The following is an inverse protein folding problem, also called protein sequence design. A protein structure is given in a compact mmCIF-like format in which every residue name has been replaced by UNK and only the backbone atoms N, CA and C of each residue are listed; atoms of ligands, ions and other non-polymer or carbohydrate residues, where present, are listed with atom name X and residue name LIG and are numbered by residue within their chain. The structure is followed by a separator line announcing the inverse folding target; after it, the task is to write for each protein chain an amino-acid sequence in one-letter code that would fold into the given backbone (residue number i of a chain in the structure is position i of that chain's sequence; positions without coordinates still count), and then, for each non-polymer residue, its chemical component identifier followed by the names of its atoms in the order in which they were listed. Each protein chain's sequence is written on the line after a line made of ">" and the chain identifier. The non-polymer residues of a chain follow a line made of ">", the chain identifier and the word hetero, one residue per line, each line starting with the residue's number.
data_IF_032967714855
#
_entry.id   IF_032967714855
#
_cell.length_a   1.000
_cell.length_b   1.000
_cell.length_c   1.000
_cell.angle_alpha   90.00
_cell.angle_beta   90.00
_cell.angle_gamma   90.00
#
_symmetry.space_group_name_H-M   'P 1'
#
loop_
_entity.id
_entity.type
_entity.pdbx_description
1 polymer ?
2 non-polymer ?
3 non-polymer ?
4 water ?
#
# COMPACT_ATOMS: atom_id res chain seq x y z
N UNK A 7 21.97 -15.85 -11.53
CA UNK A 7 21.87 -16.27 -10.14
C UNK A 7 23.09 -15.88 -9.31
N UNK A 8 22.83 -15.68 -8.02
CA UNK A 8 23.88 -15.45 -7.05
C UNK A 8 24.77 -16.69 -6.93
N UNK A 9 25.97 -16.47 -6.45
CA UNK A 9 26.79 -17.62 -6.08
C UNK A 9 26.15 -18.33 -4.88
N UNK A 10 26.64 -19.54 -4.61
CA UNK A 10 26.17 -20.29 -3.46
C UNK A 10 26.38 -19.49 -2.17
N UNK A 11 27.54 -18.87 -2.02
CA UNK A 11 27.83 -18.11 -0.81
C UNK A 11 26.98 -16.88 -0.70
N UNK A 12 26.83 -16.12 -1.79
CA UNK A 12 25.96 -14.95 -1.78
C UNK A 12 24.53 -15.35 -1.45
N UNK A 13 24.08 -16.48 -1.98
CA UNK A 13 22.73 -16.91 -1.74
C UNK A 13 22.52 -17.29 -0.27
N UNK A 14 23.45 -18.04 0.32
CA UNK A 14 23.30 -18.36 1.75
C UNK A 14 23.28 -17.09 2.59
N UNK A 15 24.16 -16.12 2.26
CA UNK A 15 24.21 -14.89 3.03
C UNK A 15 22.90 -14.11 2.92
N UNK A 16 22.45 -13.83 1.71
CA UNK A 16 21.24 -13.04 1.54
C UNK A 16 20.03 -13.78 2.10
N UNK A 17 19.94 -15.10 1.87
CA UNK A 17 18.83 -15.87 2.40
C UNK A 17 18.77 -15.78 3.93
N UNK A 18 19.93 -15.88 4.61
CA UNK A 18 19.91 -15.74 6.05
C UNK A 18 19.40 -14.39 6.48
N UNK A 19 19.87 -13.34 5.80
CA UNK A 19 19.39 -12.01 6.17
C UNK A 19 17.89 -11.87 5.93
N UNK A 20 17.40 -12.39 4.81
CA UNK A 20 15.98 -12.27 4.51
C UNK A 20 15.14 -13.14 5.43
N UNK A 21 15.65 -14.25 5.97
CA UNK A 21 14.90 -15.00 6.99
C UNK A 21 14.75 -14.17 8.27
N UNK A 22 15.83 -13.50 8.71
CA UNK A 22 15.74 -12.67 9.89
C UNK A 22 14.81 -11.47 9.67
N UNK A 23 14.93 -10.85 8.51
CA UNK A 23 14.06 -9.72 8.17
C UNK A 23 12.60 -10.15 8.04
N UNK A 24 12.36 -11.32 7.44
CA UNK A 24 11.00 -11.79 7.32
C UNK A 24 10.35 -12.04 8.65
N UNK A 25 11.08 -12.63 9.58
CA UNK A 25 10.53 -12.79 10.93
C UNK A 25 10.24 -11.43 11.57
N UNK A 26 11.16 -10.47 11.39
CA UNK A 26 10.95 -9.12 11.90
C UNK A 26 9.69 -8.48 11.32
N UNK A 27 9.52 -8.54 10.00
CA UNK A 27 8.35 -7.99 9.32
C UNK A 27 7.09 -8.65 9.84
N UNK A 28 7.12 -9.99 9.95
CA UNK A 28 5.95 -10.75 10.38
C UNK A 28 5.54 -10.36 11.79
N UNK A 29 6.50 -9.95 12.62
CA UNK A 29 6.17 -9.56 13.98
C UNK A 29 5.44 -8.25 14.05
N UNK A 30 5.35 -7.54 12.92
CA UNK A 30 4.57 -6.30 12.87
C UNK A 30 5.35 -5.03 13.13
N UNK A 31 6.68 -5.08 13.09
CA UNK A 31 7.48 -3.97 13.56
C UNK A 31 7.80 -2.93 12.51
N UNK A 32 7.36 -3.12 11.26
CA UNK A 32 7.61 -2.14 10.20
C UNK A 32 6.49 -1.12 10.13
N UNK A 33 6.84 0.16 10.17
CA UNK A 33 5.83 1.22 10.03
C UNK A 33 5.16 1.13 8.67
N UNK A 34 3.82 1.18 8.66
CA UNK A 34 3.10 0.98 7.40
C UNK A 34 3.59 1.96 6.34
N UNK A 35 3.99 3.16 6.76
CA UNK A 35 4.46 4.19 5.84
C UNK A 35 5.70 3.80 5.04
N UNK A 36 6.45 2.79 5.50
CA UNK A 36 7.69 2.42 4.82
C UNK A 36 7.47 1.64 3.54
N UNK A 37 6.32 1.00 3.39
CA UNK A 37 6.05 0.16 2.23
C UNK A 37 4.57 -0.21 2.15
N UNK A 38 3.87 0.34 1.17
CA UNK A 38 2.45 0.03 1.05
C UNK A 38 2.28 -1.47 0.82
N UNK A 39 3.15 -2.06 0.01
CA UNK A 39 3.03 -3.48 -0.29
C UNK A 39 3.15 -4.30 0.99
N UNK A 40 4.19 -4.03 1.78
CA UNK A 40 4.39 -4.80 3.00
C UNK A 40 3.24 -4.58 3.97
N UNK A 41 2.79 -3.33 4.10
CA UNK A 41 1.68 -3.04 5.00
C UNK A 41 0.44 -3.82 4.60
N UNK A 42 0.08 -3.80 3.33
CA UNK A 42 -1.08 -4.54 2.86
C UNK A 42 -0.91 -6.04 3.07
N UNK A 43 0.29 -6.56 2.78
CA UNK A 43 0.57 -7.94 3.05
C UNK A 43 0.34 -8.30 4.50
N UNK A 44 0.89 -7.50 5.41
CA UNK A 44 0.74 -7.75 6.84
C UNK A 44 -0.71 -7.62 7.30
N UNK A 45 -1.49 -6.80 6.62
CA UNK A 45 -2.91 -6.76 6.91
C UNK A 45 -3.57 -8.07 6.53
N UNK A 46 -3.10 -8.69 5.44
CA UNK A 46 -3.73 -9.90 4.93
C UNK A 46 -3.47 -11.14 5.80
N UNK A 47 -2.73 -11.06 6.90
CA UNK A 47 -2.37 -12.25 7.66
C UNK A 47 -3.36 -12.47 8.81
N UNK A 48 -2.99 -13.33 9.77
CA UNK A 48 -3.85 -13.65 10.91
C UNK A 48 -3.21 -13.11 12.19
N UNK A 49 -3.85 -12.19 12.91
CA UNK A 49 -3.30 -11.76 14.20
C UNK A 49 -3.55 -12.79 15.29
N UNK A 50 -2.67 -12.75 16.30
CA UNK A 50 -2.72 -13.71 17.39
C UNK A 50 -1.73 -14.85 17.27
N UNK A 51 -0.89 -14.86 16.24
CA UNK A 51 0.10 -15.91 16.08
C UNK A 51 1.24 -15.72 17.09
N UNK A 52 1.83 -16.84 17.51
CA UNK A 52 3.05 -16.78 18.28
C UNK A 52 4.24 -16.66 17.33
N UNK A 53 5.35 -16.13 17.85
CA UNK A 53 6.58 -16.01 17.09
C UNK A 53 7.46 -17.21 17.38
N UNK A 54 7.90 -17.92 16.33
CA UNK A 54 8.78 -19.07 16.55
C UNK A 54 10.12 -18.94 15.87
N UNK A 55 10.38 -17.84 15.19
CA UNK A 55 11.61 -17.67 14.42
C UNK A 55 12.38 -16.46 14.95
N UNK A 56 13.71 -16.51 14.94
CA UNK A 56 14.48 -15.33 15.38
C UNK A 56 14.39 -14.22 14.34
N UNK A 57 14.58 -13.00 14.81
CA UNK A 57 14.56 -11.85 13.93
C UNK A 57 15.80 -10.99 14.16
N UNK A 58 16.02 -10.08 13.23
CA UNK A 58 17.06 -9.08 13.31
C UNK A 58 16.63 -7.96 14.27
N UNK A 59 17.55 -7.03 14.53
CA UNK A 59 17.20 -5.87 15.35
C UNK A 59 16.43 -4.86 14.48
N UNK A 60 15.96 -3.79 15.12
CA UNK A 60 15.08 -2.85 14.42
C UNK A 60 15.84 -2.04 13.38
N UNK A 61 17.07 -1.64 13.67
CA UNK A 61 17.85 -0.89 12.69
C UNK A 61 18.04 -1.72 11.41
N UNK A 62 18.50 -2.97 11.56
CA UNK A 62 18.69 -3.85 10.40
C UNK A 62 17.35 -4.14 9.72
N UNK A 63 16.29 -4.31 10.50
CA UNK A 63 14.99 -4.54 9.91
C UNK A 63 14.54 -3.39 9.03
N UNK A 64 14.68 -2.16 9.54
CA UNK A 64 14.30 -0.98 8.76
C UNK A 64 15.16 -0.85 7.50
N UNK A 65 16.46 -1.05 7.63
CA UNK A 65 17.36 -0.94 6.49
C UNK A 65 16.99 -1.96 5.41
N UNK A 66 16.80 -3.21 5.80
CA UNK A 66 16.51 -4.23 4.84
C UNK A 66 15.16 -3.95 4.22
N UNK A 67 14.17 -3.48 5.01
CA UNK A 67 12.87 -3.14 4.46
C UNK A 67 13.00 -2.07 3.39
N UNK A 68 13.77 -1.03 3.67
CA UNK A 68 13.96 0.06 2.69
C UNK A 68 14.58 -0.46 1.41
N UNK A 69 15.61 -1.28 1.54
CA UNK A 69 16.24 -1.92 0.37
C UNK A 69 15.23 -2.74 -0.40
N UNK A 70 14.57 -3.67 0.27
CA UNK A 70 13.67 -4.60 -0.41
C UNK A 70 12.56 -3.82 -1.12
N UNK A 71 11.96 -2.84 -0.42
CA UNK A 71 10.91 -2.07 -1.04
C UNK A 71 11.44 -1.34 -2.26
N UNK A 72 12.65 -0.79 -2.17
CA UNK A 72 13.17 0.01 -3.30
C UNK A 72 13.50 -0.87 -4.49
N UNK A 73 13.72 -2.16 -4.28
CA UNK A 73 14.01 -3.07 -5.39
C UNK A 73 12.75 -3.72 -5.95
N UNK A 74 11.83 -4.18 -5.08
CA UNK A 74 10.77 -5.08 -5.46
C UNK A 74 9.47 -4.39 -5.78
N UNK A 75 9.33 -3.09 -5.47
CA UNK A 75 8.06 -2.41 -5.71
C UNK A 75 7.62 -2.51 -7.16
N UNK A 76 8.57 -2.68 -8.09
CA UNK A 76 8.25 -2.71 -9.51
C UNK A 76 7.46 -3.94 -9.91
N UNK A 77 7.62 -5.05 -9.18
CA UNK A 77 6.98 -6.31 -9.55
C UNK A 77 6.13 -6.78 -8.36
N UNK A 78 4.87 -6.36 -8.32
CA UNK A 78 4.07 -6.64 -7.13
C UNK A 78 3.89 -8.15 -6.91
N UNK A 79 3.83 -8.92 -8.00
CA UNK A 79 3.70 -10.38 -7.86
C UNK A 79 4.94 -10.98 -7.20
N UNK A 80 6.12 -10.60 -7.69
CA UNK A 80 7.38 -11.08 -7.10
C UNK A 80 7.51 -10.61 -5.66
N UNK A 81 7.12 -9.37 -5.39
CA UNK A 81 7.18 -8.85 -4.01
C UNK A 81 6.30 -9.70 -3.10
N UNK A 82 5.07 -10.00 -3.53
CA UNK A 82 4.19 -10.81 -2.73
C UNK A 82 4.72 -12.23 -2.53
N UNK A 83 5.31 -12.81 -3.58
CA UNK A 83 5.93 -14.12 -3.42
C UNK A 83 7.06 -14.07 -2.38
N UNK A 84 7.90 -13.06 -2.46
CA UNK A 84 9.00 -12.92 -1.53
C UNK A 84 8.51 -12.79 -0.09
N UNK A 85 7.44 -12.03 0.10
CA UNK A 85 6.87 -11.85 1.42
C UNK A 85 6.20 -13.12 1.93
N UNK A 86 5.49 -13.86 1.05
CA UNK A 86 4.91 -15.13 1.50
C UNK A 86 5.98 -16.10 1.95
N UNK A 87 7.09 -16.17 1.22
CA UNK A 87 8.14 -17.08 1.54
C UNK A 87 8.87 -16.66 2.82
N UNK A 88 9.33 -15.40 2.89
CA UNK A 88 10.19 -15.04 4.01
C UNK A 88 9.42 -14.53 5.21
N UNK A 89 8.39 -13.69 5.01
CA UNK A 89 7.62 -13.15 6.15
C UNK A 89 6.60 -14.16 6.69
N UNK A 90 5.74 -14.70 5.81
CA UNK A 90 4.75 -15.66 6.27
C UNK A 90 5.32 -17.04 6.48
N UNK A 91 6.46 -17.36 5.88
CA UNK A 91 7.03 -18.66 6.03
C UNK A 91 6.37 -19.72 5.19
N UNK A 92 5.63 -19.35 4.18
CA UNK A 92 4.93 -20.31 3.34
C UNK A 92 5.93 -21.09 2.50
N UNK A 93 5.69 -22.37 2.35
CA UNK A 93 6.55 -23.20 1.53
C UNK A 93 6.44 -22.81 0.07
N UNK A 94 7.43 -23.24 -0.70
CA UNK A 94 7.36 -23.00 -2.14
C UNK A 94 6.17 -23.75 -2.74
N UNK A 95 5.86 -24.94 -2.21
CA UNK A 95 4.69 -25.64 -2.75
C UNK A 95 3.41 -24.89 -2.47
N UNK A 96 3.28 -24.32 -1.27
CA UNK A 96 2.07 -23.59 -0.94
C UNK A 96 1.90 -22.39 -1.86
N UNK A 97 2.99 -21.63 -2.06
CA UNK A 97 2.94 -20.46 -2.94
C UNK A 97 2.54 -20.87 -4.35
N UNK A 98 3.24 -21.88 -4.88
CA UNK A 98 2.96 -22.37 -6.23
C UNK A 98 1.51 -22.86 -6.36
N UNK A 99 1.00 -23.53 -5.32
CA UNK A 99 -0.36 -24.06 -5.39
C UNK A 99 -1.39 -22.94 -5.41
N UNK A 100 -1.15 -21.88 -4.61
CA UNK A 100 -2.03 -20.74 -4.70
C UNK A 100 -2.08 -20.20 -6.14
N UNK A 101 -0.89 -19.91 -6.70
CA UNK A 101 -0.86 -19.35 -8.06
C UNK A 101 -1.41 -20.31 -9.11
N UNK A 102 -1.29 -21.63 -8.89
CA UNK A 102 -1.90 -22.59 -9.78
C UNK A 102 -3.43 -22.48 -9.71
N UNK A 103 -3.98 -22.34 -8.50
CA UNK A 103 -5.41 -22.22 -8.35
C UNK A 103 -5.94 -20.98 -9.05
N UNK A 104 -5.22 -19.87 -9.00
CA UNK A 104 -5.75 -18.61 -9.54
C UNK A 104 -5.24 -18.30 -10.94
N UNK A 105 -4.48 -19.20 -11.56
CA UNK A 105 -3.79 -18.90 -12.80
C UNK A 105 -4.78 -18.63 -13.95
N UNK A 106 -4.41 -17.74 -14.82
CA UNK A 106 -5.23 -17.43 -15.98
C UNK A 106 -4.85 -18.32 -17.16
N UNK A 107 -5.76 -18.54 -18.10
CA UNK A 107 -5.38 -19.30 -19.30
C UNK A 107 -4.21 -18.63 -20.01
N UNK A 108 -3.33 -19.44 -20.56
CA UNK A 108 -2.14 -18.98 -21.26
C UNK A 108 -2.13 -19.48 -22.70
N UNK A 109 -1.54 -18.67 -23.55
CA UNK A 109 -1.24 -19.04 -24.92
C UNK A 109 0.07 -19.79 -24.92
N UNK A 110 0.04 -21.05 -25.33
CA UNK A 110 1.21 -21.91 -25.30
C UNK A 110 1.49 -22.38 -26.73
N UNK A 111 2.70 -22.13 -27.20
CA UNK A 111 3.11 -22.57 -28.54
C UNK A 111 3.66 -24.00 -28.39
N UNK A 112 2.75 -24.96 -28.33
CA UNK A 112 3.12 -26.36 -28.22
C UNK A 112 3.50 -26.92 -29.58
N UNK A 113 4.14 -28.09 -29.57
CA UNK A 113 4.53 -28.74 -30.81
C UNK A 113 3.28 -28.95 -31.66
N UNK A 114 3.34 -28.48 -32.91
CA UNK A 114 2.22 -28.58 -33.83
C UNK A 114 1.36 -27.34 -33.92
N UNK A 115 1.46 -26.45 -32.96
CA UNK A 115 0.65 -25.24 -32.97
C UNK A 115 0.43 -24.70 -31.57
N UNK A 116 -0.25 -23.57 -31.53
CA UNK A 116 -0.60 -22.96 -30.27
C UNK A 116 -1.93 -23.49 -29.70
N UNK A 117 -2.02 -23.43 -28.39
CA UNK A 117 -3.25 -23.80 -27.70
C UNK A 117 -3.40 -22.94 -26.46
N UNK A 118 -4.64 -22.84 -25.98
CA UNK A 118 -4.93 -22.13 -24.74
C UNK A 118 -5.06 -23.16 -23.63
N UNK A 119 -4.34 -22.93 -22.53
CA UNK A 119 -4.31 -23.88 -21.42
C UNK A 119 -3.83 -23.15 -20.17
N UNK A 120 -4.37 -23.50 -19.02
CA UNK A 120 -3.81 -22.99 -17.79
C UNK A 120 -2.50 -23.72 -17.47
N UNK A 121 -1.57 -23.05 -16.79
CA UNK A 121 -0.31 -23.72 -16.46
C UNK A 121 -0.49 -24.85 -15.44
N UNK A 122 0.36 -25.87 -15.60
CA UNK A 122 0.42 -26.98 -14.68
C UNK A 122 1.01 -26.57 -13.34
N UNK A 123 0.80 -27.43 -12.32
CA UNK A 123 1.41 -27.16 -11.02
C UNK A 123 2.92 -27.13 -11.14
N UNK A 124 3.50 -28.06 -11.91
CA UNK A 124 4.96 -28.10 -12.04
C UNK A 124 5.48 -26.82 -12.66
N UNK A 125 4.78 -26.31 -13.66
CA UNK A 125 5.17 -25.03 -14.26
C UNK A 125 5.12 -23.91 -13.22
N UNK A 126 3.99 -23.79 -12.52
CA UNK A 126 3.87 -22.75 -11.50
C UNK A 126 4.97 -22.86 -10.44
N UNK A 127 5.33 -24.08 -10.06
CA UNK A 127 6.37 -24.26 -9.05
C UNK A 127 7.74 -23.83 -9.59
N UNK A 128 8.05 -24.23 -10.81
CA UNK A 128 9.28 -23.76 -11.44
C UNK A 128 9.32 -22.24 -11.50
N UNK A 129 8.19 -21.61 -11.86
CA UNK A 129 8.17 -20.15 -11.97
C UNK A 129 8.36 -19.49 -10.62
N UNK A 130 7.78 -20.07 -9.56
CA UNK A 130 7.96 -19.50 -8.23
C UNK A 130 9.41 -19.58 -7.80
N UNK A 131 10.04 -20.72 -8.06
CA UNK A 131 11.49 -20.84 -7.78
C UNK A 131 12.28 -19.78 -8.54
N UNK A 132 11.98 -19.62 -9.84
CA UNK A 132 12.70 -18.65 -10.66
C UNK A 132 12.48 -17.21 -10.17
N UNK A 133 11.26 -16.88 -9.79
CA UNK A 133 10.97 -15.55 -9.28
C UNK A 133 11.73 -15.28 -7.98
N UNK A 134 11.79 -16.27 -7.08
CA UNK A 134 12.54 -16.06 -5.84
C UNK A 134 14.03 -15.89 -6.12
N UNK A 135 14.60 -16.72 -7.00
CA UNK A 135 16.01 -16.57 -7.33
C UNK A 135 16.29 -15.21 -7.96
N UNK A 136 15.43 -14.75 -8.86
CA UNK A 136 15.62 -13.45 -9.52
C UNK A 136 15.52 -12.30 -8.53
N UNK A 137 14.57 -12.39 -7.59
CA UNK A 137 14.44 -11.35 -6.57
C UNK A 137 15.71 -11.26 -5.74
N UNK A 138 16.20 -12.40 -5.25
CA UNK A 138 17.42 -12.38 -4.47
C UNK A 138 18.60 -11.79 -5.29
N UNK A 139 18.69 -12.16 -6.57
CA UNK A 139 19.76 -11.62 -7.39
C UNK A 139 19.68 -10.11 -7.47
N UNK A 140 18.47 -9.56 -7.60
CA UNK A 140 18.31 -8.10 -7.71
C UNK A 140 18.55 -7.41 -6.38
N UNK A 141 18.18 -8.05 -5.27
CA UNK A 141 18.32 -7.44 -3.95
C UNK A 141 19.78 -7.40 -3.52
N UNK A 142 20.54 -8.46 -3.85
CA UNK A 142 21.85 -8.68 -3.23
C UNK A 142 22.78 -7.45 -3.31
N UNK A 143 23.05 -6.90 -4.49
CA UNK A 143 24.00 -5.76 -4.54
C UNK A 143 23.51 -4.53 -3.79
N UNK A 144 22.19 -4.30 -3.76
CA UNK A 144 21.65 -3.15 -3.05
C UNK A 144 21.84 -3.33 -1.54
N UNK A 145 21.56 -4.53 -1.02
CA UNK A 145 21.71 -4.73 0.42
C UNK A 145 23.17 -4.74 0.82
N UNK A 146 24.01 -5.37 0.01
CA UNK A 146 25.44 -5.36 0.30
C UNK A 146 25.98 -3.92 0.33
N UNK A 147 25.62 -3.11 -0.66
CA UNK A 147 26.04 -1.71 -0.68
C UNK A 147 25.47 -0.94 0.50
N UNK A 148 24.21 -1.22 0.86
CA UNK A 148 23.58 -0.53 1.98
C UNK A 148 24.32 -0.79 3.29
N UNK A 149 24.61 -2.06 3.57
CA UNK A 149 25.37 -2.38 4.79
C UNK A 149 26.74 -1.71 4.75
N UNK A 150 27.44 -1.80 3.60
CA UNK A 150 28.77 -1.22 3.48
C UNK A 150 28.73 0.29 3.67
N UNK A 151 27.76 0.97 3.06
CA UNK A 151 27.63 2.41 3.20
C UNK A 151 27.41 2.80 4.66
N UNK A 152 26.46 2.11 5.31
CA UNK A 152 26.19 2.39 6.72
C UNK A 152 27.47 2.32 7.55
N UNK A 153 28.23 1.23 7.40
CA UNK A 153 29.45 1.11 8.18
C UNK A 153 30.45 2.20 7.79
N UNK A 154 30.62 2.44 6.50
CA UNK A 154 31.62 3.40 6.03
C UNK A 154 31.40 4.78 6.64
N UNK A 155 30.16 5.28 6.62
CA UNK A 155 29.90 6.61 7.16
C UNK A 155 29.83 6.55 8.69
N UNK A 156 28.95 5.73 9.23
CA UNK A 156 28.81 5.61 10.68
C UNK A 156 30.06 4.95 11.29
N UNK B 6 -17.75 24.33 13.55
CA UNK B 6 -18.39 24.98 12.39
C UNK B 6 -18.55 24.02 11.21
N UNK B 7 -19.35 24.44 10.23
CA UNK B 7 -19.80 23.55 9.19
C UNK B 7 -19.90 24.30 7.87
N UNK B 8 -19.64 23.60 6.78
CA UNK B 8 -20.01 24.16 5.47
C UNK B 8 -21.53 24.23 5.37
N UNK B 9 -22.02 25.15 4.53
CA UNK B 9 -23.43 25.06 4.14
C UNK B 9 -23.63 23.79 3.32
N UNK B 10 -24.90 23.38 3.19
CA UNK B 10 -25.19 22.23 2.36
C UNK B 10 -24.68 22.46 0.93
N UNK B 11 -24.92 23.65 0.38
CA UNK B 11 -24.53 23.92 -0.99
C UNK B 11 -23.02 23.93 -1.13
N UNK B 12 -22.29 24.53 -0.17
CA UNK B 12 -20.83 24.45 -0.23
C UNK B 12 -20.34 23.01 -0.22
N UNK B 13 -20.92 22.18 0.65
CA UNK B 13 -20.48 20.80 0.77
C UNK B 13 -20.77 20.03 -0.52
N UNK B 14 -21.93 20.28 -1.13
CA UNK B 14 -22.30 19.55 -2.36
C UNK B 14 -21.42 19.98 -3.53
N UNK B 15 -21.14 21.29 -3.63
CA UNK B 15 -20.24 21.81 -4.65
C UNK B 15 -18.85 21.16 -4.54
N UNK B 16 -18.29 21.16 -3.32
CA UNK B 16 -16.95 20.61 -3.14
C UNK B 16 -16.94 19.13 -3.40
N UNK B 17 -17.95 18.41 -2.92
CA UNK B 17 -18.02 16.98 -3.13
C UNK B 17 -18.05 16.64 -4.62
N UNK B 18 -18.80 17.42 -5.40
CA UNK B 18 -18.83 17.17 -6.83
C UNK B 18 -17.49 17.39 -7.47
N UNK B 19 -16.79 18.46 -7.08
CA UNK B 19 -15.47 18.69 -7.66
C UNK B 19 -14.53 17.58 -7.28
N UNK B 20 -14.59 17.13 -6.02
CA UNK B 20 -13.71 16.08 -5.57
C UNK B 20 -14.05 14.74 -6.22
N UNK B 21 -15.32 14.49 -6.59
CA UNK B 21 -15.64 13.30 -7.37
C UNK B 21 -15.00 13.35 -8.78
N UNK B 22 -15.05 14.53 -9.41
CA UNK B 22 -14.43 14.67 -10.73
C UNK B 22 -12.91 14.55 -10.65
N UNK B 23 -12.31 15.19 -9.63
CA UNK B 23 -10.88 15.12 -9.40
C UNK B 23 -10.45 13.69 -9.06
N UNK B 24 -11.24 12.98 -8.26
CA UNK B 24 -10.86 11.62 -7.90
C UNK B 24 -10.81 10.72 -9.11
N UNK B 25 -11.83 10.81 -9.98
CA UNK B 25 -11.78 10.02 -11.20
C UNK B 25 -10.58 10.41 -12.06
N UNK B 26 -10.31 11.72 -12.17
CA UNK B 26 -9.15 12.19 -12.94
C UNK B 26 -7.86 11.61 -12.38
N UNK B 27 -7.67 11.67 -11.06
CA UNK B 27 -6.49 11.13 -10.44
C UNK B 27 -6.37 9.64 -10.70
N UNK B 28 -7.48 8.92 -10.53
CA UNK B 28 -7.45 7.46 -10.62
C UNK B 28 -7.08 7.01 -12.03
N UNK B 29 -7.40 7.82 -13.03
CA UNK B 29 -7.03 7.51 -14.42
C UNK B 29 -5.56 7.72 -14.67
N UNK B 30 -4.82 8.29 -13.72
CA UNK B 30 -3.38 8.40 -13.84
C UNK B 30 -2.90 9.67 -14.47
N UNK B 31 -3.71 10.73 -14.50
CA UNK B 31 -3.35 11.91 -15.27
C UNK B 31 -2.54 12.93 -14.47
N UNK B 32 -2.30 12.71 -13.18
CA UNK B 32 -1.51 13.64 -12.39
C UNK B 32 -0.04 13.26 -12.45
N UNK B 33 0.80 14.25 -12.78
CA UNK B 33 2.26 14.05 -12.78
C UNK B 33 2.76 13.69 -11.39
N UNK B 34 3.59 12.64 -11.35
CA UNK B 34 4.02 12.09 -10.07
C UNK B 34 4.70 13.14 -9.19
N UNK B 35 5.45 14.05 -9.80
CA UNK B 35 6.20 15.03 -9.01
C UNK B 35 5.28 16.01 -8.27
N UNK B 36 4.02 16.13 -8.70
CA UNK B 36 3.12 17.13 -8.12
C UNK B 36 2.61 16.77 -6.73
N UNK B 37 2.69 15.50 -6.33
CA UNK B 37 2.19 15.11 -5.03
C UNK B 37 2.71 13.73 -4.67
N UNK B 38 3.62 13.68 -3.68
CA UNK B 38 4.22 12.41 -3.28
C UNK B 38 3.17 11.44 -2.76
N UNK B 39 2.25 11.93 -1.91
CA UNK B 39 1.25 11.05 -1.33
C UNK B 39 0.38 10.44 -2.42
N UNK B 40 -0.11 11.28 -3.34
CA UNK B 40 -0.99 10.79 -4.41
C UNK B 40 -0.24 9.80 -5.31
N UNK B 41 1.01 10.10 -5.64
CA UNK B 41 1.79 9.15 -6.46
C UNK B 41 1.91 7.80 -5.77
N UNK B 42 2.25 7.81 -4.47
CA UNK B 42 2.35 6.55 -3.73
C UNK B 42 1.03 5.83 -3.68
N UNK B 43 -0.07 6.57 -3.46
CA UNK B 43 -1.39 5.97 -3.49
C UNK B 43 -1.65 5.29 -4.83
N UNK B 44 -1.37 5.98 -5.92
CA UNK B 44 -1.64 5.44 -7.25
C UNK B 44 -0.77 4.20 -7.50
N UNK B 45 0.39 4.13 -6.89
CA UNK B 45 1.14 2.88 -6.95
C UNK B 45 0.43 1.78 -6.18
N UNK B 46 -0.11 2.11 -4.99
CA UNK B 46 -0.61 1.09 -4.09
C UNK B 46 -1.91 0.45 -4.54
N UNK B 47 -2.53 0.95 -5.60
CA UNK B 47 -3.79 0.37 -6.08
C UNK B 47 -3.49 -0.50 -7.30
N UNK B 53 -12.59 2.85 -16.62
CA UNK B 53 -13.17 4.04 -16.01
C UNK B 53 -14.65 4.18 -16.36
N UNK B 54 -15.49 4.29 -15.32
CA UNK B 54 -16.94 4.44 -15.48
C UNK B 54 -17.44 5.75 -14.90
N UNK B 55 -16.54 6.65 -14.50
CA UNK B 55 -16.92 7.90 -13.86
C UNK B 55 -16.41 9.09 -14.69
N UNK B 56 -17.14 10.19 -14.72
CA UNK B 56 -16.64 11.38 -15.41
C UNK B 56 -15.52 12.03 -14.63
N UNK B 57 -14.67 12.75 -15.35
CA UNK B 57 -13.54 13.43 -14.72
C UNK B 57 -13.50 14.86 -15.20
N UNK B 58 -12.75 15.68 -14.47
CA UNK B 58 -12.50 17.07 -14.84
C UNK B 58 -11.42 17.15 -15.89
N UNK B 59 -11.21 18.37 -16.39
CA UNK B 59 -10.16 18.56 -17.38
C UNK B 59 -8.83 18.63 -16.66
N UNK B 60 -7.75 18.70 -17.46
CA UNK B 60 -6.41 18.60 -16.88
C UNK B 60 -6.05 19.84 -16.09
N UNK B 61 -6.43 21.04 -16.56
CA UNK B 61 -6.16 22.25 -15.80
C UNK B 61 -6.83 22.19 -14.43
N UNK B 62 -8.13 21.85 -14.40
CA UNK B 62 -8.85 21.75 -13.13
C UNK B 62 -8.25 20.63 -12.27
N UNK B 63 -7.87 19.51 -12.89
CA UNK B 63 -7.29 18.41 -12.12
C UNK B 63 -6.00 18.81 -11.44
N UNK B 64 -5.12 19.51 -12.17
CA UNK B 64 -3.89 19.99 -11.59
C UNK B 64 -4.17 21.00 -10.46
N UNK B 65 -5.07 21.94 -10.69
CA UNK B 65 -5.38 22.95 -9.69
C UNK B 65 -5.92 22.32 -8.41
N UNK B 66 -6.89 21.41 -8.55
CA UNK B 66 -7.48 20.76 -7.39
C UNK B 66 -6.44 19.91 -6.68
N UNK B 67 -5.60 19.19 -7.43
CA UNK B 67 -4.54 18.41 -6.83
C UNK B 67 -3.62 19.27 -5.97
N UNK B 68 -3.20 20.44 -6.49
CA UNK B 68 -2.31 21.32 -5.71
C UNK B 68 -2.99 21.77 -4.42
N UNK B 69 -4.28 22.13 -4.52
CA UNK B 69 -5.06 22.54 -3.35
C UNK B 69 -5.11 21.40 -2.32
N UNK B 70 -5.58 20.25 -2.73
CA UNK B 70 -5.77 19.12 -1.83
C UNK B 70 -4.46 18.75 -1.16
N UNK B 71 -3.37 18.68 -1.94
CA UNK B 71 -2.09 18.32 -1.38
C UNK B 71 -1.64 19.37 -0.37
N UNK B 72 -1.84 20.66 -0.67
CA UNK B 72 -1.40 21.69 0.27
C UNK B 72 -2.19 21.67 1.57
N UNK B 73 -3.41 21.14 1.55
CA UNK B 73 -4.22 21.10 2.77
C UNK B 73 -4.01 19.79 3.55
N UNK B 74 -3.97 18.66 2.86
CA UNK B 74 -4.08 17.35 3.49
C UNK B 74 -2.73 16.71 3.83
N UNK B 75 -1.62 17.26 3.32
CA UNK B 75 -0.34 16.58 3.55
C UNK B 75 -0.03 16.41 5.03
N UNK B 76 -0.55 17.29 5.89
CA UNK B 76 -0.24 17.25 7.31
C UNK B 76 -0.85 16.05 8.00
N UNK B 77 -1.96 15.56 7.47
CA UNK B 77 -2.72 14.48 8.12
C UNK B 77 -2.76 13.34 7.11
N UNK B 78 -1.72 12.50 7.13
CA UNK B 78 -1.62 11.47 6.10
C UNK B 78 -2.76 10.47 6.19
N UNK B 79 -3.28 10.21 7.38
CA UNK B 79 -4.41 9.30 7.49
C UNK B 79 -5.62 9.87 6.77
N UNK B 80 -5.90 11.16 7.02
CA UNK B 80 -7.04 11.82 6.36
C UNK B 80 -6.83 11.87 4.86
N UNK B 81 -5.61 12.15 4.42
CA UNK B 81 -5.32 12.18 2.98
C UNK B 81 -5.63 10.82 2.35
N UNK B 82 -5.16 9.73 2.98
CA UNK B 82 -5.44 8.42 2.42
C UNK B 82 -6.92 8.07 2.40
N UNK B 83 -7.64 8.44 3.47
CA UNK B 83 -9.10 8.25 3.47
C UNK B 83 -9.75 9.06 2.36
N UNK B 84 -9.32 10.31 2.18
CA UNK B 84 -9.88 11.14 1.13
C UNK B 84 -9.66 10.49 -0.24
N UNK B 85 -8.45 9.95 -0.46
CA UNK B 85 -8.13 9.31 -1.74
C UNK B 85 -8.90 7.98 -1.94
N UNK B 86 -9.06 7.18 -0.88
CA UNK B 86 -9.85 5.98 -0.96
C UNK B 86 -11.27 6.31 -1.34
N UNK B 87 -11.84 7.36 -0.74
CA UNK B 87 -13.22 7.71 -1.01
C UNK B 87 -13.37 8.25 -2.43
N UNK B 88 -12.57 9.26 -2.79
CA UNK B 88 -12.81 9.95 -4.04
C UNK B 88 -12.07 9.33 -5.23
N UNK B 89 -10.82 8.95 -5.08
CA UNK B 89 -10.10 8.41 -6.23
C UNK B 89 -10.45 6.95 -6.42
N UNK B 90 -10.31 6.14 -5.39
CA UNK B 90 -10.65 4.73 -5.56
C UNK B 90 -12.15 4.49 -5.59
N UNK B 91 -12.95 5.40 -5.06
CA UNK B 91 -14.39 5.20 -5.09
C UNK B 91 -14.96 4.33 -4.02
N UNK B 92 -14.23 4.10 -2.94
CA UNK B 92 -14.75 3.23 -1.88
C UNK B 92 -15.84 3.95 -1.07
N UNK B 93 -16.89 3.20 -0.72
CA UNK B 93 -17.94 3.70 0.12
C UNK B 93 -17.41 4.02 1.52
N UNK B 94 -18.21 4.75 2.30
CA UNK B 94 -17.79 5.03 3.67
C UNK B 94 -17.72 3.75 4.52
N UNK B 95 -18.62 2.80 4.29
CA UNK B 95 -18.54 1.55 5.05
C UNK B 95 -17.30 0.75 4.68
N UNK B 96 -16.95 0.72 3.39
CA UNK B 96 -15.76 -0.03 3.01
C UNK B 96 -14.53 0.52 3.74
N UNK B 97 -14.40 1.84 3.77
CA UNK B 97 -13.27 2.47 4.44
C UNK B 97 -13.30 2.16 5.92
N UNK B 98 -14.46 2.37 6.56
CA UNK B 98 -14.58 2.09 7.98
C UNK B 98 -14.30 0.61 8.30
N UNK B 99 -14.83 -0.31 7.48
CA UNK B 99 -14.64 -1.72 7.82
C UNK B 99 -13.19 -2.14 7.63
N UNK B 100 -12.50 -1.52 6.65
CA UNK B 100 -11.06 -1.73 6.53
C UNK B 100 -10.32 -1.24 7.77
N UNK B 101 -10.54 0.02 8.15
CA UNK B 101 -9.85 0.55 9.32
C UNK B 101 -10.23 -0.21 10.57
N UNK B 102 -11.44 -0.72 10.61
CA UNK B 102 -11.89 -1.55 11.75
C UNK B 102 -11.09 -2.84 11.79
N UNK B 103 -10.93 -3.50 10.65
CA UNK B 103 -10.22 -4.78 10.60
C UNK B 103 -8.77 -4.64 11.05
N UNK B 104 -8.11 -3.56 10.66
CA UNK B 104 -6.68 -3.39 10.94
C UNK B 104 -6.43 -2.52 12.17
N UNK B 105 -7.48 -2.15 12.91
CA UNK B 105 -7.34 -1.17 13.97
C UNK B 105 -6.48 -1.69 15.11
N UNK B 106 -5.75 -0.77 15.72
CA UNK B 106 -4.92 -1.18 16.84
C UNK B 106 -5.72 -1.11 18.14
N UNK B 107 -5.37 -1.90 19.14
CA UNK B 107 -6.06 -1.79 20.44
C UNK B 107 -5.93 -0.39 21.01
N UNK B 108 -7.00 0.06 21.67
CA UNK B 108 -7.05 1.41 22.21
C UNK B 108 -7.28 1.31 23.70
N UNK B 109 -6.77 2.30 24.42
CA UNK B 109 -7.12 2.49 25.81
C UNK B 109 -8.47 3.19 25.83
N UNK B 110 -9.47 2.56 26.42
CA UNK B 110 -10.85 3.05 26.42
C UNK B 110 -11.26 3.29 27.86
N UNK B 111 -11.63 4.54 28.16
CA UNK B 111 -12.02 4.94 29.52
C UNK B 111 -13.52 4.75 29.72
N UNK B 112 -13.91 3.51 30.01
CA UNK B 112 -15.31 3.22 30.28
C UNK B 112 -15.67 3.70 31.69
N UNK B 113 -16.98 3.77 31.95
CA UNK B 113 -17.46 4.26 33.25
C UNK B 113 -16.87 3.46 34.40
N UNK B 114 -16.82 2.13 34.27
CA UNK B 114 -16.25 1.31 35.33
C UNK B 114 -14.73 1.37 35.43
N UNK B 115 -14.06 1.85 34.40
CA UNK B 115 -12.62 1.93 34.41
C UNK B 115 -12.10 1.84 32.99
N UNK B 116 -10.80 1.93 32.87
CA UNK B 116 -10.18 1.80 31.57
C UNK B 116 -9.96 0.35 31.21
N UNK B 117 -10.01 0.09 29.90
CA UNK B 117 -9.74 -1.25 29.40
C UNK B 117 -9.06 -1.13 28.05
N UNK B 118 -8.39 -2.18 27.63
CA UNK B 118 -7.77 -2.22 26.31
C UNK B 118 -8.73 -2.99 25.41
N UNK B 119 -9.06 -2.39 24.27
CA UNK B 119 -10.04 -2.96 23.36
C UNK B 119 -9.89 -2.28 22.01
N UNK B 120 -10.14 -3.05 20.93
CA UNK B 120 -10.16 -2.41 19.62
C UNK B 120 -11.48 -1.68 19.42
N UNK B 121 -11.48 -0.59 18.64
CA UNK B 121 -12.72 0.17 18.46
C UNK B 121 -13.76 -0.67 17.75
N UNK B 122 -15.03 -0.38 18.07
CA UNK B 122 -16.13 -1.02 17.37
C UNK B 122 -16.24 -0.49 15.94
N UNK B 123 -16.98 -1.23 15.12
CA UNK B 123 -17.21 -0.77 13.75
C UNK B 123 -17.96 0.55 13.77
N UNK B 124 -18.94 0.70 14.67
CA UNK B 124 -19.71 1.95 14.72
C UNK B 124 -18.79 3.13 15.04
N UNK B 125 -17.81 2.92 15.91
CA UNK B 125 -16.88 4.01 16.20
C UNK B 125 -15.98 4.32 15.01
N UNK B 126 -15.46 3.28 14.34
CA UNK B 126 -14.64 3.52 13.16
C UNK B 126 -15.41 4.24 12.07
N UNK B 127 -16.68 3.90 11.91
CA UNK B 127 -17.49 4.54 10.90
C UNK B 127 -17.77 6.01 11.24
N UNK B 128 -18.09 6.29 12.51
CA UNK B 128 -18.26 7.68 12.91
C UNK B 128 -16.97 8.47 12.68
N UNK B 129 -15.82 7.86 12.98
CA UNK B 129 -14.56 8.58 12.83
C UNK B 129 -14.25 8.82 11.35
N UNK B 130 -14.55 7.84 10.48
CA UNK B 130 -14.35 8.06 9.05
C UNK B 130 -15.27 9.19 8.52
N UNK B 131 -16.53 9.19 8.91
CA UNK B 131 -17.42 10.26 8.54
C UNK B 131 -16.88 11.61 8.98
N UNK B 132 -16.46 11.72 10.24
CA UNK B 132 -15.94 12.98 10.76
C UNK B 132 -14.68 13.40 10.02
N UNK B 133 -13.78 12.47 9.73
CA UNK B 133 -12.54 12.78 9.04
C UNK B 133 -12.83 13.34 7.63
N UNK B 134 -13.77 12.73 6.91
CA UNK B 134 -14.12 13.22 5.60
C UNK B 134 -14.78 14.60 5.68
N UNK B 135 -15.74 14.76 6.59
CA UNK B 135 -16.41 16.05 6.72
C UNK B 135 -15.40 17.16 7.09
N UNK B 136 -14.48 16.85 8.01
CA UNK B 136 -13.47 17.82 8.43
C UNK B 136 -12.53 18.17 7.29
N UNK B 137 -12.14 17.16 6.49
CA UNK B 137 -11.29 17.43 5.33
C UNK B 137 -11.99 18.36 4.34
N UNK B 138 -13.27 18.09 4.06
CA UNK B 138 -13.98 18.94 3.13
C UNK B 138 -14.08 20.36 3.68
N UNK B 139 -14.34 20.50 4.98
CA UNK B 139 -14.42 21.83 5.59
C UNK B 139 -13.11 22.59 5.41
N UNK B 140 -11.97 21.91 5.61
CA UNK B 140 -10.67 22.53 5.44
C UNK B 140 -10.35 22.83 3.97
N UNK B 141 -10.78 21.97 3.04
CA UNK B 141 -10.46 22.17 1.64
C UNK B 141 -11.27 23.32 1.04
N UNK B 142 -12.51 23.46 1.48
CA UNK B 142 -13.44 24.32 0.77
C UNK B 142 -12.92 25.73 0.51
N UNK B 143 -12.53 26.52 1.52
CA UNK B 143 -12.12 27.91 1.24
C UNK B 143 -10.89 28.00 0.34
N UNK B 144 -9.98 27.01 0.44
CA UNK B 144 -8.78 27.03 -0.38
C UNK B 144 -9.13 26.80 -1.85
N UNK B 145 -10.02 25.83 -2.12
CA UNK B 145 -10.39 25.58 -3.52
C UNK B 145 -11.23 26.72 -4.08
N UNK B 146 -12.15 27.24 -3.27
CA UNK B 146 -12.93 28.41 -3.70
C UNK B 146 -12.02 29.58 -4.06
N UNK B 147 -11.03 29.87 -3.21
CA UNK B 147 -10.08 30.93 -3.49
C UNK B 147 -9.24 30.63 -4.73
N UNK B 148 -8.80 29.38 -4.89
CA UNK B 148 -8.02 29.01 -6.05
C UNK B 148 -8.78 29.29 -7.34
N UNK B 149 -10.04 28.85 -7.41
CA UNK B 149 -10.85 29.11 -8.60
C UNK B 149 -11.09 30.60 -8.82
N UNK B 150 -11.50 31.32 -7.77
CA UNK B 150 -11.79 32.75 -7.95
C UNK B 150 -10.56 33.52 -8.44
N UNK B 151 -9.41 33.23 -7.85
CA UNK B 151 -8.17 33.89 -8.24
C UNK B 151 -7.82 33.58 -9.67
N UNK B 152 -7.88 32.30 -10.05
CA UNK B 152 -7.59 31.95 -11.43
C UNK B 152 -8.43 32.81 -12.37
N UNK B 153 -9.74 32.92 -12.10
CA UNK B 153 -10.58 33.72 -12.99
C UNK B 153 -10.20 35.20 -12.96
N UNK B 154 -10.00 35.76 -11.75
CA UNK B 154 -9.69 37.18 -11.66
C UNK B 154 -8.43 37.54 -12.43
N UNK B 155 -7.35 36.78 -12.23
CA UNK B 155 -6.07 37.10 -12.86
C UNK B 155 -6.01 36.60 -14.31
N UNK B 156 -6.10 35.30 -14.51
CA UNK B 156 -6.04 34.71 -15.85
C UNK B 156 -7.31 35.02 -16.65
X LIG C 1 2.19 -25.89 -18.31
X LIG D 1 7.37 -16.60 13.69
X LIG E 1 -2.00 -15.53 -32.38
X LIG F 1 26.43 -9.39 7.00
X LIG G 1 2.68 -18.87 -11.61
X LIG G 1 1.66 -17.82 -11.65
X LIG G 1 3.96 -18.22 -11.20
X LIG G 1 4.50 -17.47 -12.33
X LIG G 1 2.78 -19.34 -12.59
X LIG G 1 2.40 -19.65 -10.90
X LIG G 1 0.83 -18.20 -11.96
X LIG G 1 4.68 -18.99 -10.88
X LIG G 1 3.80 -17.56 -10.35
X LIG G 1 5.31 -17.03 -12.06
X LIG H 1 -15.48 1.61 20.37
X LIG I 1 -23.35 2.29 5.05
X LIG J 1 -27.08 25.74 1.16
X LIG K 1 -17.39 25.61 -9.85
X LIG L 1 -21.35 0.65 10.21
X LIG M 1 -16.10 19.34 10.90
X LIG M 1 -15.52 20.65 11.00
X LIG M 1 -17.46 19.47 10.22
X LIG M 1 -17.67 20.86 9.88
X LIG M 1 -15.45 18.68 10.33
X LIG M 1 -16.22 18.91 11.90
X LIG M 1 -14.68 20.59 11.48
X LIG M 1 -17.48 18.85 9.32
X LIG M 1 -18.25 19.12 10.89
X LIG M 1 -18.48 20.94 9.37
X LIG N 1 -26.42 29.73 1.99
X LIG N 1 -26.63 28.90 0.85
X LIG N 1 -27.42 29.38 3.09
X LIG N 1 -27.62 27.96 3.13
X LIG N 1 -25.40 29.59 2.38
X LIG N 1 -26.52 30.78 1.71
X LIG N 1 -26.02 29.15 0.15
X LIG N 1 -27.06 29.74 4.06
X LIG N 1 -28.38 29.89 2.89
X LIG N 1 -28.26 27.74 3.82
X LIG O 1 -18.98 27.37 -3.66
X LIG O 1 -20.18 27.99 -3.23
X LIG O 1 -18.48 27.99 -4.95
X LIG O 1 -18.34 29.40 -4.79
X LIG O 1 -19.15 26.29 -3.81
X LIG O 1 -18.21 27.48 -2.88
X LIG O 1 -20.52 27.55 -2.44
X LIG O 1 -19.18 27.78 -5.76
X LIG O 1 -17.52 27.55 -5.23
X LIG O 1 -18.04 29.79 -5.63
#
# INVERSE_FOLDING_TARGET
>A
SGIRELNLTKEQHEWLNGWLELWGAWVYSGRLEKRMSSVIAKFMESVEPGRVMTRPMCNDDDGMLISQVVDSVMYIDKKAFGILLSYYAHGSSKHAIASYYHRVARPRKMLCRGGGRIQKPSLATCRREVDEILNASLFMIYPVLDSAFKNRKRVEKIKHVA
>B
SGIRELNLTKEQHEWLNGWLELWGAWVYSGRLEKRMSSVIAKFMESVEPGRVMTRPMCNDDDGMLISQVVDSVMYIDKKAFGILLSYYAHGSSKHAIASYYHRVARPRKMLCRGGGRIQKPSLATCRREVDEILNASLFMIYPVLDSAFKNRKRVEKIKHVA
>C hetero
1 CL CL
>D hetero
1 CL CL
>E hetero
1 CL CL
>F hetero
1 CL CL
>G hetero
1 EDO C1 O1 C2 O2 H11 H12 HO1 H21 H22 HO2
>H hetero
1 CL CL
>I hetero
1 CL CL
>J hetero
1 CL CL
>K hetero
1 CL CL
>L hetero
1 CL CL
>M hetero
1 EDO C1 O1 C2 O2 H11 H12 HO1 H21 H22 HO2
>N hetero
1 EDO C1 O1 C2 O2 H11 H12 HO1 H21 H22 HO2
>O hetero
1 EDO C1 O1 C2 O2 H11 H12 HO1 H21 H22 HO2
#
